data_IF_527827832151
#
_entry.id   IF_527827832151
#
_cell.length_a   1.000
_cell.length_b   1.000
_cell.length_c   1.000
_cell.angle_alpha   90.00
_cell.angle_beta   90.00
_cell.angle_gamma   90.00
#
_symmetry.space_group_name_H-M   'P 1'
#
loop_
_entity.id
_entity.type
_entity.pdbx_description
1 polymer ?
#
# COMPACT_ATOMS: atom_id res chain seq x y z
N UNK A 1 -16.26 12.70 17.28
CA UNK A 1 -15.28 13.86 16.84
C UNK A 1 -13.85 13.71 16.38
N UNK A 2 -13.83 13.54 15.52
CA UNK A 2 -12.40 13.61 15.02
C UNK A 2 -11.67 14.17 15.72
N UNK A 3 -10.36 13.51 15.72
CA UNK A 3 -9.38 14.23 16.62
C UNK A 3 -8.77 15.48 15.82
N UNK A 4 -8.58 16.62 16.03
CA UNK A 4 -7.69 17.65 14.57
C UNK A 4 -6.43 17.25 14.41
N UNK A 5 -6.16 16.78 13.56
CA UNK A 5 -4.65 16.61 12.76
C UNK A 5 -4.07 18.20 13.31
N UNK A 6 -2.79 17.74 13.84
CA UNK A 6 -1.83 19.45 13.92
C UNK A 6 -0.87 18.86 13.27
N UNK A 7 -0.78 20.17 12.62
CA UNK A 7 0.99 20.02 11.65
C UNK A 7 2.20 20.77 12.21
N UNK A 8 3.36 20.44 11.96
CA UNK A 8 3.65 19.26 11.10
C UNK A 8 3.62 17.77 12.43
N UNK A 9 2.86 17.03 11.09
CA UNK A 9 3.32 15.57 11.56
C UNK A 9 4.95 15.32 11.35
N UNK A 10 5.65 14.56 12.26
CA UNK A 10 6.94 13.60 12.21
C UNK A 10 6.86 12.11 11.94
N UNK A 11 7.07 11.89 11.07
CA UNK A 11 6.85 10.23 10.68
C UNK A 11 8.57 9.41 10.60
N UNK A 12 8.83 8.54 11.81
CA UNK A 12 9.64 7.51 12.04
C UNK A 12 9.72 6.50 11.06
N UNK A 13 10.70 6.20 10.08
CA UNK A 13 10.80 5.35 8.98
C UNK A 13 12.08 4.60 8.23
N UNK A 14 12.72 3.81 7.94
CA UNK A 14 13.81 2.92 7.76
C UNK A 14 15.01 3.58 7.29
N UNK A 15 14.50 5.10 6.55
CA UNK A 15 15.75 6.10 6.00
C UNK A 15 15.72 7.32 7.51
N UNK A 16 15.13 7.26 8.04
CA UNK A 16 15.08 8.62 8.93
C UNK A 16 13.78 8.97 9.44
N UNK A 17 13.45 9.97 9.00
CA UNK A 17 12.20 10.47 9.56
C UNK A 17 11.50 11.15 8.23
N UNK A 18 10.43 11.46 8.00
CA UNK A 18 9.64 12.62 7.07
C UNK A 18 8.92 13.55 7.82
N UNK A 19 9.19 15.01 7.49
CA UNK A 19 7.87 15.74 8.10
C UNK A 19 6.93 16.12 7.01
N UNK A 20 5.54 16.22 7.10
CA UNK A 20 4.27 16.52 6.91
C UNK A 20 3.83 17.88 7.10
N UNK A 21 4.11 19.17 6.46
CA UNK A 21 3.95 20.87 7.22
C UNK A 21 2.99 20.89 7.20
N UNK A 22 1.74 20.49 6.56
CA UNK A 22 0.55 20.57 6.24
C UNK A 22 -0.48 19.27 5.40
N UNK A 23 -1.52 19.35 5.87
CA UNK A 23 -2.54 18.70 5.33
C UNK A 23 -2.09 17.97 3.39
N UNK A 24 -1.51 16.77 3.04
CA UNK A 24 -1.57 16.81 1.83
C UNK A 24 -2.76 16.59 1.11
N UNK A 25 -2.79 16.86 -0.34
CA UNK A 25 -4.44 17.15 -1.31
C UNK A 25 -4.13 16.18 -2.36
N UNK A 26 -2.20 16.07 -2.87
CA UNK A 26 -2.13 15.50 -4.33
C UNK A 26 -1.35 14.46 -3.59
N UNK A 27 -2.02 13.15 -4.00
CA UNK A 27 -1.22 11.91 -3.32
C UNK A 27 -0.56 10.85 -4.16
N UNK A 28 0.79 11.00 -4.43
CA UNK A 28 1.20 10.15 -5.11
C UNK A 28 1.51 8.70 -4.14
N UNK A 29 1.06 7.29 -4.96
CA UNK A 29 1.69 5.87 -4.74
C UNK A 29 2.76 5.51 -5.62
N UNK A 30 3.58 4.66 -4.70
CA UNK A 30 4.54 3.98 -5.41
C UNK A 30 5.07 2.29 -4.73
N UNK A 31 5.29 1.58 -5.36
CA UNK A 31 5.06 0.04 -4.71
C UNK A 31 4.37 -0.43 -4.78
N UNK A 32 3.75 -1.41 -3.77
CA UNK A 32 2.65 -2.25 -4.13
C UNK A 32 1.55 -1.94 -3.22
N UNK A 33 0.27 -1.75 -3.60
CA UNK A 33 -0.94 -1.26 -2.97
C UNK A 33 -1.00 -0.61 -2.32
N UNK A 34 0.05 0.55 -2.19
CA UNK A 34 -0.16 1.76 -1.63
C UNK A 34 -1.16 2.51 -1.99
N UNK A 35 -1.85 2.22 -3.14
CA UNK A 35 -3.17 2.90 -3.81
C UNK A 35 -4.04 2.95 -3.18
N UNK A 36 -4.39 1.46 -2.17
CA UNK A 36 -5.60 0.84 -1.86
C UNK A 36 -6.04 1.35 -0.59
N UNK A 37 -4.61 2.20 0.36
CA UNK A 37 -5.30 3.01 1.49
C UNK A 37 -6.21 4.55 0.81
N UNK A 38 -5.83 5.54 0.23
CA UNK A 38 -6.55 6.68 -0.40
C UNK A 38 -7.61 6.29 -1.08
N UNK A 39 -7.40 5.02 -1.57
CA UNK A 39 -9.01 4.94 -2.53
C UNK A 39 -10.27 4.31 -1.45
N UNK A 40 -9.62 3.33 -0.34
CA UNK A 40 -10.53 3.17 1.21
C UNK A 40 -10.91 4.54 1.60
N UNK A 41 -10.30 5.37 1.51
CA UNK A 41 -10.62 6.82 2.44
C UNK A 41 -12.03 7.77 1.62
N UNK A 42 -11.43 7.20 0.09
CA UNK A 42 -12.46 7.92 -0.66
C UNK A 42 -10.98 9.11 -1.40
N UNK A 43 -10.36 9.27 -1.29
CA UNK A 43 -9.38 10.33 -2.07
C UNK A 43 -8.79 9.17 -3.50
N UNK A 44 -8.67 9.99 -4.75
CA UNK A 44 -8.13 9.86 -5.38
C UNK A 44 -6.73 9.62 -5.79
N UNK A 45 -5.83 8.99 -5.95
CA UNK A 45 -4.42 9.58 -5.98
C UNK A 45 -3.77 9.94 -7.10
N UNK A 46 -2.78 11.34 -7.23
CA UNK A 46 -2.92 11.76 -8.54
C UNK A 46 -2.06 10.52 -9.67
N UNK A 47 -1.27 9.56 -9.11
CA UNK A 47 -0.56 9.06 -9.65
C UNK A 47 -0.13 8.12 -8.87
N UNK A 48 -0.18 6.15 -9.76
CA UNK A 48 -0.36 4.82 -8.89
C UNK A 48 0.89 4.07 -9.94
N UNK A 49 1.54 3.39 -8.97
CA UNK A 49 2.59 2.40 -9.39
C UNK A 49 1.43 0.93 -10.44
N UNK A 50 2.19 0.74 -11.51
CA UNK A 50 0.94 0.05 -12.22
C UNK A 50 1.46 -1.56 -11.95
N UNK A 51 0.21 -2.45 -11.83
CA UNK A 51 0.12 -3.68 -11.18
C UNK A 51 0.91 -4.22 -11.99
N UNK A 52 2.08 -5.15 -11.47
CA UNK A 52 3.28 -6.17 -12.19
C UNK A 52 2.45 -7.42 -12.09
N UNK A 53 1.25 -7.86 -11.34
CA UNK A 53 1.51 -9.62 -11.54
C UNK A 53 -0.01 -9.46 -11.25
N UNK A 54 -0.77 -10.55 -11.71
CA UNK A 54 -1.52 -11.25 -11.40
C UNK A 54 -2.69 -10.81 -12.99
N UNK A 55 -3.59 -10.40 -12.81
CA UNK A 55 -4.70 -9.94 -13.99
C UNK A 55 -4.91 -8.73 -13.70
N UNK A 56 -4.52 -8.00 -14.83
CA UNK A 56 -4.51 -6.54 -14.97
C UNK A 56 -5.82 -5.81 -15.95
N UNK A 57 -6.20 -4.90 -15.69
CA UNK A 57 -7.06 -3.93 -16.70
C UNK A 57 -6.08 -3.36 -17.56
N UNK A 58 -7.04 -2.92 -18.57
CA UNK A 58 -6.36 -2.05 -20.12
C UNK A 58 -5.74 -0.58 -19.17
N UNK A 59 -5.87 -0.32 -18.46
CA UNK A 59 -5.35 0.49 -17.38
C UNK A 59 -4.17 0.02 -16.60
N UNK A 60 -3.67 -1.05 -16.69
CA UNK A 60 -2.73 -1.78 -15.94
C UNK A 60 -2.66 -1.71 -14.49
N UNK A 61 -3.66 -2.29 -13.98
CA UNK A 61 -4.06 -2.05 -12.64
C UNK A 61 -5.16 -3.15 -12.14
N UNK A 62 -4.90 -3.26 -11.43
CA UNK A 62 -5.88 -4.23 -11.17
C UNK A 62 -7.36 -4.26 -10.34
N UNK A 63 -8.12 -4.86 -10.77
CA UNK A 63 -9.45 -4.81 -11.18
C UNK A 63 -10.33 -3.86 -10.25
N UNK A 64 -10.05 -4.36 -8.90
CA UNK A 64 -10.51 -3.84 -7.37
C UNK A 64 -10.00 -1.97 -7.84
N UNK A 65 -9.05 -2.27 -8.15
CA UNK A 65 -8.01 -0.18 -8.09
C UNK A 65 -8.93 0.02 -9.10
N UNK A 66 -9.00 -0.40 -10.14
CA UNK A 66 -10.13 0.44 -11.43
C UNK A 66 -11.10 0.36 -11.42
N UNK A 67 -11.78 -0.23 -10.56
CA UNK A 67 -13.29 -0.13 -10.26
C UNK A 67 -13.53 1.12 -9.39
N UNK A 68 -12.15 1.23 -8.54
CA UNK A 68 -12.36 2.19 -6.99
C UNK A 68 -12.06 3.64 -7.24
N UNK A 69 -11.14 3.66 -8.69
CA UNK A 69 -10.96 5.33 -9.02
C UNK A 69 -12.24 5.42 -10.12
N UNK A 70 -12.63 4.48 -10.73
CA UNK A 70 -13.95 4.87 -11.52
C UNK A 70 -14.95 5.24 -10.49
N UNK A 71 -15.46 4.50 -9.92
CA UNK A 71 -16.50 5.15 -8.33
C UNK A 71 -15.90 6.74 -7.75
N UNK A 72 -14.80 7.26 -7.94
CA UNK A 72 -14.03 8.26 -7.69
C UNK A 72 -13.73 9.61 -9.12
N UNK A 73 -14.62 8.41 -10.26
CA UNK A 73 -15.03 9.60 -11.31
C UNK A 73 -13.96 9.58 -11.94
N UNK A 74 -12.79 9.15 -12.02
CA UNK A 74 -11.47 9.33 -12.60
C UNK A 74 -11.20 8.00 -13.64
N UNK A 75 -11.75 7.54 -14.70
CA UNK A 75 -11.85 6.64 -15.68
C UNK A 75 -10.49 6.57 -16.18
N UNK A 76 -9.56 7.32 -16.06
CA UNK A 76 -8.24 7.49 -16.71
C UNK A 76 -7.05 7.58 -15.75
N UNK A 77 -6.75 6.78 -14.65
CA UNK A 77 -5.49 7.34 -13.84
C UNK A 77 -4.55 7.20 -14.39
N UNK A 78 -3.44 8.20 -13.75
CA UNK A 78 -2.09 8.21 -13.95
C UNK A 78 -0.81 6.91 -13.85
N UNK A 79 -0.83 6.19 -14.51
CA UNK A 79 -0.65 4.65 -13.79
C UNK A 79 1.54 5.02 -14.40
N UNK A 80 1.78 4.60 -13.70
CA UNK A 80 3.72 4.49 -13.56
C UNK A 80 4.17 3.59 -13.78
N UNK A 81 4.74 2.93 -15.49
CA UNK A 81 5.54 1.86 -15.63
C UNK A 81 6.73 1.79 -14.78
N UNK A 82 6.90 1.69 -13.60
CA UNK A 82 8.12 1.06 -12.87
C UNK A 82 8.43 -0.53 -12.98
N UNK A 83 8.57 -1.12 -14.01
CA UNK A 83 8.95 -2.63 -14.33
C UNK A 83 10.81 -2.25 -13.99
N UNK A 84 11.22 -1.62 -14.51
CA UNK A 84 12.43 -1.41 -14.48
C UNK A 84 13.09 -0.34 -13.86
N UNK A 85 12.33 0.04 -12.44
CA UNK A 85 12.72 1.10 -11.56
C UNK A 85 11.89 2.62 -11.89
N UNK A 86 11.41 2.81 -10.52
CA UNK A 86 10.16 4.20 -10.54
C UNK A 86 10.93 5.06 -11.69
N UNK A 87 9.61 5.32 -12.69
CA UNK A 87 9.74 6.65 -13.45
C UNK A 87 9.83 7.81 -12.57
N UNK A 88 10.81 8.50 -12.03
CA UNK A 88 10.96 9.69 -11.05
C UNK A 88 10.09 10.65 -11.97
N UNK A 89 10.34 10.88 -13.16
CA UNK A 89 9.78 11.66 -14.00
C UNK A 89 8.32 12.06 -14.52
N UNK A 90 7.84 11.03 -14.77
CA UNK A 90 6.52 10.76 -14.61
C UNK A 90 5.99 11.30 -12.94
N UNK A 91 6.52 10.47 -12.02
CA UNK A 91 5.97 10.78 -10.53
C UNK A 91 6.44 12.44 -10.19
N UNK A 92 7.37 13.11 -10.92
CA UNK A 92 7.15 14.72 -10.49
C UNK A 92 6.39 15.13 -11.36
N UNK A 93 5.59 14.70 -12.64
CA UNK A 93 4.43 15.84 -13.76
C UNK A 93 3.67 15.74 -12.45
N UNK A 94 3.30 14.61 -11.85
CA UNK A 94 1.78 14.48 -11.16
C UNK A 94 1.94 15.52 -10.18
N UNK A 95 3.23 16.48 -9.83
CA UNK A 95 3.42 17.39 -8.86
C UNK A 95 2.74 16.78 -7.86
N UNK A 96 3.33 15.96 -6.91
CA UNK A 96 2.31 15.41 -5.49
C UNK A 96 3.29 16.19 -4.46
N UNK A 97 2.08 16.32 -3.20
CA UNK A 97 2.24 16.74 -2.06
C UNK A 97 3.15 15.67 -1.33
N UNK A 98 2.41 14.34 -0.91
CA UNK A 98 3.10 12.98 -0.82
C UNK A 98 3.11 12.21 -1.76
N UNK A 99 4.41 11.39 -1.38
CA UNK A 99 4.67 10.06 -2.20
C UNK A 99 4.69 8.93 -1.04
N UNK A 100 3.51 8.28 -1.10
CA UNK A 100 3.15 7.14 -0.35
C UNK A 100 3.97 5.64 -0.66
N UNK A 101 4.78 5.04 0.08
CA UNK A 101 5.37 4.09 -0.07
C UNK A 101 5.98 2.56 1.22
N UNK A 102 4.63 2.46 1.97
CA UNK A 102 4.74 1.85 3.09
C UNK A 102 5.52 0.11 3.03
N UNK A 103 4.28 -0.26 1.73
CA UNK A 103 5.22 -1.27 1.23
C UNK A 103 5.74 -1.19 0.01
N UNK A 104 7.09 -1.89 -0.01
CA UNK A 104 7.93 -1.36 -0.71
C UNK A 104 9.25 -2.22 -0.62
N UNK A 105 9.80 -2.19 -1.67
CA UNK A 105 11.28 -3.09 -1.94
C UNK A 105 12.16 -1.33 -2.29
N UNK A 106 11.95 -0.06 -1.63
CA UNK A 106 12.39 1.15 -1.93
C UNK A 106 14.26 1.27 -1.51
N UNK A 107 14.73 1.86 -2.30
CA UNK A 107 15.99 1.54 -1.68
C UNK A 107 16.96 2.97 -0.96
N UNK A 108 17.69 3.24 -0.66
CA UNK A 108 18.35 5.16 0.05
C UNK A 108 18.36 5.56 -1.03
N UNK A 109 18.68 5.10 -2.29
CA UNK A 109 18.85 5.88 -3.85
C UNK A 109 17.63 6.16 -4.05
N UNK A 110 16.25 4.91 -4.26
CA UNK A 110 15.24 6.01 -4.60
C UNK A 110 14.55 6.63 -3.66
N UNK A 111 14.56 6.76 -2.21
CA UNK A 111 14.21 7.36 -1.10
C UNK A 111 14.75 8.86 -1.48
N UNK A 112 16.23 8.99 -1.47
CA UNK A 112 16.87 10.53 -1.67
C UNK A 112 16.17 10.93 -2.67
N UNK A 113 16.16 10.13 -4.11
CA UNK A 113 15.67 10.70 -5.06
C UNK A 113 14.44 11.28 -5.26
N UNK A 114 12.88 10.28 -4.72
CA UNK A 114 11.71 10.93 -4.48
C UNK A 114 11.54 12.35 -3.43
N UNK A 115 12.71 12.08 -2.36
CA UNK A 115 12.13 13.29 -1.56
C UNK A 115 12.38 14.46 -1.86
N UNK A 116 13.21 14.41 -2.77
CA UNK A 116 13.51 15.77 -3.64
C UNK A 116 12.04 16.47 -4.66
N UNK A 117 11.45 15.73 -4.62
CA UNK A 117 10.02 15.79 -5.46
C UNK A 117 9.17 16.12 -4.60
N UNK A 118 8.74 15.16 -3.48
CA UNK A 118 7.87 15.31 -2.18
C UNK A 118 8.35 14.69 -1.45
N UNK A 119 7.43 14.56 0.66
CA UNK A 119 7.89 13.78 1.18
C UNK A 119 7.49 12.71 1.14
N UNK A 120 8.19 11.86 1.28
CA UNK A 120 8.13 10.18 1.46
C UNK A 120 8.18 9.64 2.50
N UNK A 121 6.91 8.93 2.10
CA UNK A 121 6.35 7.94 3.24
C UNK A 121 6.71 6.42 3.11
N UNK A 122 7.86 5.54 3.26
CA UNK A 122 8.42 4.79 3.12
C UNK A 122 8.29 4.17 4.03
N UNK A 123 8.38 2.11 3.99
CA UNK A 123 8.04 1.36 5.26
C UNK A 123 9.39 1.86 6.42
N UNK A 124 8.76 0.96 7.67
CA UNK A 124 9.35 1.60 9.42
C UNK A 124 10.30 0.80 8.79
N UNK A 125 10.40 -0.13 8.84
CA UNK A 125 11.62 -1.48 9.68
C UNK A 125 12.49 -1.94 8.17
N UNK A 126 11.83 -2.74 7.55
CA UNK A 126 12.54 -3.62 6.60
C UNK A 126 11.72 -3.61 5.23
N UNK A 127 12.12 -3.73 4.45
CA UNK A 127 11.26 -3.79 2.55
C UNK A 127 10.58 -5.03 2.63
N UNK A 128 9.15 -4.86 2.16
CA UNK A 128 8.22 -6.06 1.41
C UNK A 128 8.23 -6.61 2.80
N UNK A 129 8.10 -6.41 4.27
CA UNK A 129 7.66 -6.91 5.50
C UNK A 129 5.93 -6.06 6.64
N UNK A 130 5.73 -4.87 5.75
CA UNK A 130 5.03 -3.65 5.88
C UNK A 130 3.86 -4.72 5.99
N UNK A 131 3.10 -5.04 7.22
CA UNK A 131 1.77 -5.99 7.03
C UNK A 131 0.61 -4.95 6.49
N UNK A 132 -0.63 -5.51 6.25
CA UNK A 132 -1.88 -4.62 5.26
C UNK A 132 -2.13 -3.64 6.16
N UNK A 133 -2.10 -3.94 7.80
CA UNK A 133 -2.57 -3.21 8.76
C UNK A 133 -1.88 -2.00 8.97
N UNK A 134 -0.23 -2.32 8.86
CA UNK A 134 0.49 -1.20 9.17
C UNK A 134 0.39 -0.24 8.24
N UNK A 135 1.01 -0.64 7.18
CA UNK A 135 0.73 0.02 5.18
C UNK A 135 -1.02 0.66 5.21
N UNK A 136 -1.64 0.50 6.06
CA UNK A 136 -2.90 1.35 5.91
C UNK A 136 -2.62 2.48 6.95
N UNK A 137 -2.00 2.41 8.13
CA UNK A 137 -2.03 3.44 9.09
C UNK A 137 -1.14 4.32 8.88
N UNK A 138 -0.09 3.79 8.53
CA UNK A 138 1.18 4.30 7.92
C UNK A 138 0.88 5.78 6.36
N UNK A 139 0.32 4.50 5.39
CA UNK A 139 -0.25 5.79 4.40
C UNK A 139 -1.06 6.76 4.67
N UNK A 140 -1.99 6.05 5.72
CA UNK A 140 -2.95 7.08 6.46
C UNK A 140 -2.33 8.28 7.26
N UNK A 141 -1.18 7.78 8.20
CA UNK A 141 -0.53 9.10 8.71
C UNK A 141 -0.02 10.23 7.94
N UNK A 142 0.83 9.47 6.70
CA UNK A 142 1.20 10.27 5.72
C UNK A 142 -0.17 11.33 4.69
N UNK A 143 -0.90 11.19 5.01
CA UNK A 143 -1.96 11.67 4.45
C UNK A 143 -2.28 12.51 5.74
N UNK A 144 -2.36 12.70 6.47
CA UNK A 144 -3.10 13.04 7.98
C UNK A 144 -4.55 12.87 8.31
N UNK A 145 -4.77 11.84 7.81
CA UNK A 145 -5.53 10.77 8.22
C UNK A 145 -5.89 9.51 9.28
N UNK A 146 -4.70 9.17 10.06
CA UNK A 146 -4.31 8.47 10.62
C UNK A 146 -5.92 8.01 11.64
N UNK A 147 -6.43 8.77 11.80
CA UNK A 147 -7.61 7.51 12.73
C UNK A 147 -8.82 7.44 11.85
N UNK A 148 -8.79 8.07 10.36
CA UNK A 148 -9.68 7.17 9.72
C UNK A 148 -9.03 5.90 9.02
N UNK A 149 -7.82 5.54 9.26
CA UNK A 149 -7.02 4.94 8.67
C UNK A 149 -7.07 3.25 9.84
N UNK A 150 -7.05 4.23 11.07
CA UNK A 150 -7.28 2.71 12.31
C UNK A 150 -8.70 2.67 11.93
N UNK A 151 -9.59 3.13 12.17
CA UNK A 151 -10.76 2.78 11.62
C UNK A 151 -11.17 1.76 10.16
N UNK A 152 -10.70 2.32 9.46
CA UNK A 152 -10.62 1.31 8.17
C UNK A 152 -9.93 -0.12 8.19
N UNK A 153 -8.57 0.12 9.00
CA UNK A 153 -8.11 -1.73 9.59
C UNK A 153 -9.22 -2.09 10.92
N UNK A 154 -9.86 -1.53 11.43
CA UNK A 154 -11.05 -2.10 12.62
C UNK A 154 -12.09 -2.76 11.49
N UNK A 155 -12.63 -1.81 10.56
CA UNK A 155 -13.47 -2.06 9.41
C UNK A 155 -13.24 -3.41 9.06
N UNK A 156 -12.13 -3.51 8.04
CA UNK A 156 -11.53 -4.58 8.02
C UNK A 156 -11.67 -5.37 8.92
N UNK A 157 -11.13 -5.97 9.84
CA UNK A 157 -10.52 -6.82 11.08
C UNK A 157 -12.47 -7.54 11.38
N UNK A 158 -13.11 -6.50 11.98
CA UNK A 158 -14.74 -6.79 11.90
C UNK A 158 -15.27 -7.75 10.48
N UNK A 159 -14.89 -7.23 9.59
CA UNK A 159 -15.34 -8.11 8.40
C UNK A 159 -14.81 -9.10 8.26
N UNK A 160 -13.15 -9.75 8.40
CA UNK A 160 -12.63 -10.93 8.30
C UNK A 160 -13.55 -11.75 9.88
N UNK A 161 -13.50 -10.87 10.69
CA UNK A 161 -14.01 -12.01 11.95
C UNK A 161 -15.39 -12.40 11.49
N UNK A 162 -16.06 -11.30 10.81
CA UNK A 162 -17.46 -11.95 10.92
C UNK A 162 -17.75 -13.26 9.48
N UNK A 163 -16.79 -13.09 8.30
CA UNK A 163 -16.72 -14.25 7.45
C UNK A 163 -16.25 -15.51 8.32
N UNK A 164 -15.06 -15.41 9.12
CA UNK A 164 -14.47 -16.48 9.62
C UNK A 164 -15.87 -17.46 10.68
N UNK A 165 -16.94 -16.46 10.98
CA UNK A 165 -17.78 -17.02 11.75
C UNK A 165 -18.56 -17.96 10.84
N UNK A 166 -18.89 -17.86 9.60
CA UNK A 166 -19.42 -18.37 8.48
C UNK A 166 -18.58 -20.01 7.73
N UNK A 167 -17.30 -19.91 8.31
CA UNK A 167 -16.23 -21.22 8.67
C UNK A 167 -14.98 -21.45 9.55
N UNK A 168 -16.24 -22.21 10.81
CA UNK A 168 -15.79 -22.60 11.86
C UNK A 168 -14.52 -23.57 11.41
N UNK A 169 -14.50 -24.31 10.32
CA UNK A 169 -13.63 -25.50 10.20
C UNK A 169 -12.61 -25.02 9.57
N UNK A 170 -12.16 -23.62 9.40
CA UNK A 170 -10.54 -23.43 8.58
C UNK A 170 -10.00 -23.30 10.14
N UNK A 171 -10.60 -22.81 11.50
CA UNK A 171 -9.44 -22.48 11.98
C UNK A 171 -8.78 -23.29 12.54
N UNK A 172 -7.29 -23.02 12.65
CA UNK A 172 -6.33 -23.81 13.15
C UNK A 172 -5.72 -24.94 12.29
N UNK A 173 -6.14 -24.81 10.51
CA UNK A 173 -5.66 -25.50 9.70
C UNK A 173 -4.36 -25.13 9.49
N UNK A 174 -3.17 -26.22 9.52
CA UNK A 174 -2.15 -25.80 8.89
C UNK A 174 -1.71 -25.42 7.49
N UNK A 175 -1.44 -24.17 7.55
CA UNK A 175 -1.82 -23.15 5.88
C UNK A 175 -0.08 -23.67 5.68
N UNK A 176 0.27 -23.61 4.52
CA UNK A 176 1.66 -22.44 3.98
C UNK A 176 1.19 -21.91 2.58
N UNK A 177 1.57 -20.56 2.85
CA UNK A 177 1.52 -19.52 1.53
C UNK A 177 2.79 -20.10 0.34
N UNK A 178 2.55 -20.32 -0.62
CA UNK A 178 3.78 -21.29 -1.75
C UNK A 178 3.57 -20.28 -3.12
N UNK A 179 4.84 -20.27 -3.63
CA UNK A 179 4.71 -19.56 -5.07
C UNK A 179 5.77 -21.15 -5.81
N UNK A 180 5.07 -21.12 -7.16
CA UNK A 180 5.42 -22.16 -7.55
C UNK A 180 5.69 -21.45 -9.43
N UNK A 181 6.72 -22.32 -10.06
CA UNK A 181 6.90 -21.06 -11.26
C UNK A 181 5.68 -22.45 -12.05
N UNK A 182 5.57 -21.52 -12.98
CA UNK A 182 5.17 -22.21 -14.29
C UNK A 182 6.03 -23.45 -15.13
N UNK A 183 6.62 -22.67 -15.15
CA UNK A 183 8.17 -22.77 -16.10
C UNK A 183 8.57 -24.39 -15.45
N UNK A 184 9.35 -23.95 -13.91
CA UNK A 184 9.97 -25.30 -13.24
C UNK A 184 9.44 -25.77 -12.10
N UNK A 185 8.84 -26.72 -12.38
CA UNK A 185 7.79 -27.48 -11.15
C UNK A 185 8.78 -28.32 -10.43
N UNK A 186 10.30 -28.09 -10.15
CA UNK A 186 11.29 -28.92 -9.74
C UNK A 186 11.89 -27.88 -8.47
N UNK A 187 11.20 -26.90 -8.06
CA UNK A 187 11.40 -25.79 -6.97
C UNK A 187 10.27 -24.96 -6.77
N UNK A 188 9.93 -25.24 -5.34
CA UNK A 188 9.10 -24.31 -4.52
C UNK A 188 9.39 -23.15 -3.95
N UNK A 189 8.83 -22.36 -3.62
CA UNK A 189 8.95 -21.02 -2.76
C UNK A 189 7.98 -21.12 -1.67
N UNK A 190 8.13 -21.42 -0.31
CA UNK A 190 7.47 -21.36 1.10
C UNK A 190 7.82 -19.67 1.66
N UNK A 191 6.56 -18.82 1.99
CA UNK A 191 7.10 -17.69 2.55
C UNK A 191 6.76 -17.76 3.81
N UNK A 192 7.57 -17.10 4.90
CA UNK A 192 7.53 -17.16 6.01
C UNK A 192 6.49 -16.14 6.72
N UNK A 193 6.50 -16.38 8.02
CA UNK A 193 5.05 -15.39 8.31
C UNK A 193 5.82 -13.78 8.82
N UNK A 194 7.13 -13.23 8.83
CA UNK A 194 7.67 -12.49 8.38
C UNK A 194 7.04 -11.62 6.89
N UNK A 195 6.55 -12.29 6.37
CA UNK A 195 6.11 -12.13 4.34
C UNK A 195 4.24 -11.80 4.82
N UNK A 196 4.09 -10.57 4.64
CA UNK A 196 2.58 -9.96 4.90
C UNK A 196 1.56 -10.85 4.46
N UNK A 197 1.76 -11.65 2.70
CA UNK A 197 0.90 -12.62 2.44
C UNK A 197 0.74 -13.95 3.61
N UNK A 198 1.54 -14.65 3.93
CA UNK A 198 1.67 -15.48 4.82
C UNK A 198 1.23 -14.98 6.30
N UNK A 199 1.64 -13.69 6.68
CA UNK A 199 1.20 -13.24 7.85
C UNK A 199 -0.29 -13.31 7.96
N UNK A 200 -0.67 -12.81 6.47
CA UNK A 200 -2.41 -12.79 6.45
C UNK A 200 -3.10 -14.17 6.83
N UNK A 201 -2.69 -15.23 6.59
CA UNK A 201 -3.24 -16.58 7.03
C UNK A 201 -3.87 -16.80 8.29
N UNK A 202 -2.61 -16.15 9.52
CA UNK A 202 -3.12 -15.98 10.62
C UNK A 202 -4.08 -15.23 11.16
N UNK A 203 -4.88 -14.26 10.28
CA UNK A 203 -5.78 -13.63 10.00
C UNK A 203 -6.65 -14.69 10.14
N UNK A 204 -7.13 -15.42 8.99
CA UNK A 204 -7.88 -16.08 8.61
C UNK A 204 -7.81 -17.76 9.45
N UNK A 205 -7.06 -17.81 10.59
CA UNK A 205 -6.93 -18.96 11.57
C UNK A 205 -6.08 -20.01 11.49
#
# INVERSE_FOLDING_TARGET
>A
TSEEVTYPITIEHAFGETVIESKPERIATVGWENQDTPLALGIAPVGVSAANYGLVTDNNLHLWTDEAFADLGVEEPVVFDDVDGLDFEQISDCNPDVILAAYSGMTQEDYDTLSQIAPVIPYKENPWQTSWREQTIENAEGMGMKPEGEKKVKEVEDLIAEKLEEYPELEGIPTAFCWISADDFSTFYVYLPTDPRAAYLLDLG
#
